data_IF_655939169796
#
_entry.id   IF_655939169796
#
_cell.length_a   1.000
_cell.length_b   1.000
_cell.length_c   1.000
_cell.angle_alpha   90.00
_cell.angle_beta   90.00
_cell.angle_gamma   90.00
#
_symmetry.space_group_name_H-M   'P 1'
#
loop_
_entity.id
_entity.type
_entity.pdbx_description
1 polymer ?
#
# COMPACT_ATOMS: atom_id res chain seq x y z
N UNK A 1 51.17 9.40 16.23
CA UNK A 1 51.04 9.64 14.52
C UNK A 1 49.92 8.63 14.21
N UNK A 2 50.30 7.58 14.02
CA UNK A 2 49.54 6.02 12.99
C UNK A 2 48.13 6.12 13.90
N UNK A 3 47.77 6.21 15.40
CA UNK A 3 46.60 5.83 15.96
C UNK A 3 45.77 6.74 15.80
N UNK A 4 46.11 8.35 15.73
CA UNK A 4 45.22 9.11 15.35
C UNK A 4 44.68 8.97 13.89
N UNK A 5 45.66 8.72 12.93
CA UNK A 5 44.64 8.92 11.56
C UNK A 5 43.97 7.36 11.55
N UNK A 6 43.81 6.55 12.26
CA UNK A 6 43.02 5.12 12.02
C UNK A 6 42.00 5.80 12.77
N UNK A 7 42.02 6.65 14.09
CA UNK A 7 40.69 7.42 14.87
C UNK A 7 40.00 8.24 13.82
N UNK A 8 40.72 8.92 13.06
CA UNK A 8 40.41 10.22 12.12
C UNK A 8 39.33 9.09 10.71
N UNK A 9 39.81 7.69 9.84
CA UNK A 9 39.44 7.73 9.36
C UNK A 9 38.26 6.67 9.80
N UNK A 10 38.10 5.99 10.85
CA UNK A 10 36.92 5.46 11.71
C UNK A 10 35.99 6.43 11.50
N UNK A 11 35.79 7.75 12.26
CA UNK A 11 34.89 8.78 12.61
C UNK A 11 34.39 9.23 11.48
N UNK A 12 34.86 9.30 10.19
CA UNK A 12 34.78 9.56 8.75
C UNK A 12 33.99 8.24 8.16
N UNK A 13 34.37 6.96 8.06
CA UNK A 13 33.40 6.16 7.85
C UNK A 13 31.98 5.90 8.71
N UNK A 14 32.38 6.33 9.95
CA UNK A 14 30.98 6.04 10.74
C UNK A 14 30.04 7.51 9.75
N UNK A 15 30.71 8.49 10.26
CA UNK A 15 29.74 9.84 9.23
C UNK A 15 29.37 9.30 7.91
N UNK A 16 29.91 8.75 7.56
CA UNK A 16 29.49 8.28 6.00
C UNK A 16 28.14 7.16 6.12
N UNK A 17 28.76 6.30 6.72
CA UNK A 17 27.55 5.35 7.23
C UNK A 17 26.50 5.53 7.38
N UNK A 18 26.52 7.05 8.69
CA UNK A 18 25.39 7.45 9.11
C UNK A 18 24.60 7.93 7.91
N UNK A 19 25.25 8.80 6.74
CA UNK A 19 24.29 9.57 5.79
C UNK A 19 23.55 8.36 4.87
N UNK A 20 24.50 6.90 4.64
CA UNK A 20 23.58 6.22 3.64
C UNK A 20 22.81 5.22 4.45
N UNK A 21 22.39 5.27 5.76
CA UNK A 21 21.74 4.32 5.90
C UNK A 21 20.56 4.73 5.45
N UNK A 22 19.60 6.13 5.53
CA UNK A 22 18.46 6.68 5.04
C UNK A 22 18.54 6.54 3.49
N UNK A 23 19.50 6.19 2.67
CA UNK A 23 18.93 5.96 1.52
C UNK A 23 18.76 4.41 1.13
N UNK A 24 19.17 2.86 2.39
CA UNK A 24 19.21 2.19 2.44
C UNK A 24 18.05 0.89 2.82
N UNK A 25 17.24 2.33 3.56
CA UNK A 25 16.09 1.94 3.71
C UNK A 25 15.91 1.74 5.32
N UNK A 26 16.92 1.95 6.05
CA UNK A 26 17.44 1.59 7.44
C UNK A 26 17.89 3.02 8.19
N UNK A 27 16.63 3.21 8.61
CA UNK A 27 16.75 4.79 9.63
C UNK A 27 15.36 4.63 10.07
N UNK A 28 15.26 6.14 10.77
CA UNK A 28 14.01 6.90 11.42
C UNK A 28 13.34 7.49 10.07
N UNK A 29 14.12 7.93 8.78
CA UNK A 29 13.23 8.23 7.98
C UNK A 29 12.69 6.81 7.21
N UNK A 30 13.59 6.26 6.87
CA UNK A 30 12.54 4.66 6.36
C UNK A 30 11.40 4.33 6.94
N UNK A 31 11.64 4.50 8.28
CA UNK A 31 10.24 4.06 9.44
C UNK A 31 9.20 5.36 9.42
N UNK A 32 9.46 6.57 8.70
CA UNK A 32 8.66 7.96 8.44
C UNK A 32 8.29 7.25 6.76
N UNK A 33 8.53 6.58 6.18
CA UNK A 33 8.32 5.82 5.05
C UNK A 33 6.88 4.68 4.73
N UNK A 34 7.23 4.44 6.27
CA UNK A 34 6.49 2.99 6.93
C UNK A 34 4.81 3.96 6.71
N UNK A 35 4.32 3.38 5.96
CA UNK A 35 2.93 3.74 5.14
C UNK A 35 1.78 3.55 6.88
N UNK A 36 1.70 4.68 7.08
CA UNK A 36 0.56 5.08 8.15
C UNK A 36 -0.72 5.27 7.88
N UNK A 37 -0.77 4.75 6.49
CA UNK A 37 -2.22 4.68 6.46
C UNK A 37 -2.81 4.06 6.95
N UNK A 38 -4.31 4.73 7.17
CA UNK A 38 -5.59 4.18 8.01
C UNK A 38 -5.98 3.16 6.82
N UNK A 39 -5.95 1.38 7.02
CA UNK A 39 -6.45 0.90 5.92
C UNK A 39 -8.00 0.64 6.34
N UNK A 40 -8.72 1.03 4.81
CA UNK A 40 -9.97 0.81 4.58
C UNK A 40 -10.86 0.23 3.54
N UNK A 41 -11.56 -0.93 3.97
CA UNK A 41 -11.79 -2.09 3.03
C UNK A 41 -13.38 -1.89 2.51
N UNK A 42 -13.30 -1.73 1.50
CA UNK A 42 -14.24 -1.40 0.79
C UNK A 42 -14.81 -2.87 0.20
N UNK A 43 -16.35 -3.24 0.82
CA UNK A 43 -17.01 -4.36 0.29
C UNK A 43 -17.91 -4.13 -0.94
N UNK A 44 -17.85 -4.65 -2.13
CA UNK A 44 -17.89 -5.09 -3.52
C UNK A 44 -18.66 -6.40 -3.63
N UNK A 45 -20.24 -6.38 -4.01
CA UNK A 45 -21.07 -7.41 -4.19
C UNK A 45 -21.14 -7.78 -5.88
N UNK A 46 -19.96 -8.26 -6.39
CA UNK A 46 -20.10 -7.93 -7.80
C UNK A 46 -20.91 -9.74 -8.17
N UNK A 47 -22.08 -9.05 -9.23
CA UNK A 47 -22.30 -10.30 -9.59
C UNK A 47 -21.49 -11.09 -10.21
N UNK A 48 -20.58 -11.64 -10.10
CA UNK A 48 -19.50 -12.37 -10.84
C UNK A 48 -19.73 -13.98 -11.33
N UNK A 49 -21.45 -14.47 -10.74
CA UNK A 49 -22.41 -15.58 -11.64
C UNK A 49 -23.32 -14.72 -11.20
N UNK A 50 -24.54 -15.88 -12.60
CA UNK A 50 -25.66 -15.53 -12.62
C UNK A 50 -26.58 -14.75 -14.28
N UNK A 51 -27.21 -14.32 -13.78
CA UNK A 51 -28.00 -14.20 -15.47
C UNK A 51 -27.25 -12.40 -16.36
N UNK A 52 -26.49 -11.81 -15.36
CA UNK A 52 -25.57 -10.67 -15.81
C UNK A 52 -24.18 -10.86 -15.47
N UNK A 53 -23.65 -11.61 -15.28
CA UNK A 53 -22.11 -12.29 -14.94
C UNK A 53 -21.55 -11.41 -16.49
N UNK A 54 -21.85 -11.17 -17.13
CA UNK A 54 -21.06 -10.28 -18.57
C UNK A 54 -21.01 -9.36 -18.38
N UNK A 55 -21.53 -8.77 -17.42
CA UNK A 55 -20.84 -6.99 -16.92
C UNK A 55 -20.21 -7.33 -15.58
N UNK A 56 -20.10 -8.04 -15.27
CA UNK A 56 -18.89 -8.65 -13.70
C UNK A 56 -17.46 -7.31 -14.00
N UNK A 57 -16.97 -7.89 -15.19
CA UNK A 57 -15.41 -7.43 -15.20
C UNK A 57 -15.78 -5.71 -15.21
N UNK A 58 -16.55 -5.29 -15.88
CA UNK A 58 -16.64 -3.46 -16.03
C UNK A 58 -17.55 -3.01 -14.57
N UNK A 59 -17.98 -3.93 -14.20
CA UNK A 59 -18.26 -3.23 -12.75
C UNK A 59 -16.73 -3.33 -11.57
N UNK A 60 -15.81 -4.26 -11.64
CA UNK A 60 -15.11 -4.31 -11.13
C UNK A 60 -13.99 -3.53 -11.77
N UNK A 61 -13.86 -3.00 -12.94
CA UNK A 61 -13.01 -1.90 -13.50
C UNK A 61 -13.32 -0.67 -12.98
N UNK A 62 -14.65 -0.42 -12.82
CA UNK A 62 -15.34 0.72 -12.57
C UNK A 62 -14.96 1.23 -10.76
N UNK A 63 -14.96 -0.14 -10.08
CA UNK A 63 -14.76 0.25 -8.57
C UNK A 63 -12.69 0.54 -8.96
N UNK A 64 -12.26 -0.18 -9.37
CA UNK A 64 -10.95 -0.18 -9.18
C UNK A 64 -10.03 1.06 -9.89
N UNK A 65 -11.14 2.14 -10.59
CA UNK A 65 -11.13 3.24 -10.98
C UNK A 65 -11.68 4.36 -10.31
N UNK A 66 -12.20 3.64 -9.31
CA UNK A 66 -13.13 4.56 -8.35
C UNK A 66 -12.26 4.59 -6.71
N UNK A 67 -11.26 3.54 -7.01
CA UNK A 67 -10.32 3.28 -5.85
C UNK A 67 -8.94 4.24 -5.65
N UNK A 68 -8.91 3.78 -7.73
CA UNK A 68 -7.50 5.05 -7.59
C UNK A 68 -7.51 6.09 -7.32
N UNK A 69 -8.78 6.59 -7.96
CA UNK A 69 -9.49 8.27 -7.75
C UNK A 69 -9.79 8.79 -6.16
N UNK A 70 -10.09 8.00 -5.40
CA UNK A 70 -9.85 8.01 -3.91
C UNK A 70 -8.69 7.77 -3.12
N UNK A 71 -7.70 6.88 -3.75
CA UNK A 71 -6.74 7.08 -3.05
C UNK A 71 -5.24 8.79 -4.00
N UNK A 72 -5.79 8.45 -5.29
CA UNK A 72 -4.57 9.64 -5.25
C UNK A 72 -5.74 11.15 -4.53
N UNK A 73 -6.65 11.32 -4.15
CA UNK A 73 -7.17 12.20 -3.71
C UNK A 73 -6.98 12.52 -2.09
N UNK A 74 -6.21 11.72 -1.44
CA UNK A 74 -6.10 11.92 -0.45
C UNK A 74 -4.40 11.11 0.57
N UNK A 75 -4.35 11.65 1.89
CA UNK A 75 -2.85 11.11 2.33
C UNK A 75 -3.25 10.56 3.33
N UNK A 76 -4.05 9.61 4.05
CA UNK A 76 -4.25 9.49 5.61
C UNK A 76 -4.78 7.83 5.64
N UNK A 77 -5.86 7.61 4.59
CA UNK A 77 -6.50 6.24 4.54
C UNK A 77 -5.03 5.81 3.42
N UNK A 78 -6.01 4.08 3.12
CA UNK A 78 -5.72 3.57 2.42
C UNK A 78 -6.89 2.54 1.56
N UNK A 79 -7.75 2.97 0.83
CA UNK A 79 -8.47 2.12 0.32
C UNK A 79 -8.75 1.08 -0.37
N UNK A 80 -9.03 -0.43 -0.38
CA UNK A 80 -9.01 -1.63 -1.27
C UNK A 80 -10.43 -2.07 -1.42
N UNK A 81 -10.80 -2.85 -2.36
CA UNK A 81 -12.32 -3.38 -2.97
C UNK A 81 -11.81 -4.70 -2.19
N UNK A 82 -12.64 -5.40 -1.33
CA UNK A 82 -12.90 -6.98 -1.29
C UNK A 82 -13.61 -7.32 -2.47
N UNK A 83 -13.88 -7.75 -3.49
CA UNK A 83 -14.86 -8.29 -4.23
C UNK A 83 -15.16 -9.50 -3.89
N UNK A 84 -16.73 -9.96 -3.81
CA UNK A 84 -17.46 -10.99 -3.73
C UNK A 84 -18.49 -11.49 -4.90
N UNK A 85 -18.88 -12.73 -4.58
CA UNK A 85 -20.04 -13.16 -5.21
C UNK A 85 -21.34 -12.61 -4.95
N UNK A 86 -22.25 -12.07 -5.82
CA UNK A 86 -23.53 -11.86 -5.45
C UNK A 86 -24.38 -13.03 -6.12
N UNK A 87 -24.29 -13.79 -6.99
CA UNK A 87 -25.13 -14.35 -7.90
C UNK A 87 -25.94 -13.80 -8.60
N UNK A 88 -26.25 -12.53 -8.63
CA UNK A 88 -27.51 -11.91 -8.60
C UNK A 88 -28.33 -11.72 -7.68
N UNK A 89 -28.75 -12.86 -6.43
CA UNK A 89 -29.33 -13.26 -5.42
C UNK A 89 -29.08 -13.02 -3.99
N UNK A 90 -30.21 -12.56 -3.74
CA UNK A 90 -30.29 -12.16 -1.87
C UNK A 90 -29.78 -13.53 -1.07
N UNK A 91 -30.12 -15.27 -1.57
CA UNK A 91 -29.62 -15.90 -0.83
C UNK A 91 -27.77 -16.13 -0.89
N UNK A 92 -27.28 -15.73 -2.20
CA UNK A 92 -25.71 -16.32 -2.41
C UNK A 92 -25.48 -14.37 -1.40
N UNK A 93 -25.71 -13.74 -2.05
CA UNK A 93 -24.99 -12.26 -0.98
C UNK A 93 -25.28 -12.24 0.32
N UNK A 94 -26.09 -12.83 1.21
CA UNK A 94 -25.88 -13.01 2.24
C UNK A 94 -24.97 -13.49 3.30
N UNK A 95 -24.30 -13.83 2.28
CA UNK A 95 -23.11 -15.30 2.66
C UNK A 95 -21.77 -15.19 2.49
#
# INVERSE_FOLDING_TARGET
MKSSKILTLAVTFALLASVMAPILGNGPVANAAADNHIEVKIGLLNPLTGPIDVYAPAFTDAGDLAIADLNDGQTDYHFSIVEQDSGCDGTTAAT
#
